data_IF_060661880974
#
_entry.id   IF_060661880974
#
_cell.length_a   1.000
_cell.length_b   1.000
_cell.length_c   1.000
_cell.angle_alpha   90.00
_cell.angle_beta   90.00
_cell.angle_gamma   90.00
#
_symmetry.space_group_name_H-M   'P 1'
#
loop_
_entity.id
_entity.type
_entity.pdbx_description
1 polymer ?
#
# COMPACT_ATOMS: atom_id res chain seq x y z
N UNK A 1 -8.67 -29.35 1.88
CA UNK A 1 -9.34 -28.14 1.20
C UNK A 1 -9.29 -28.46 -0.49
N UNK A 2 -10.88 -28.55 -0.83
CA UNK A 2 -10.62 -28.62 -2.49
C UNK A 2 -9.35 -27.70 -3.47
N UNK A 3 -8.64 -28.21 -4.29
CA UNK A 3 -8.05 -27.72 -5.12
C UNK A 3 -8.40 -26.25 -5.78
N UNK A 4 -10.05 -26.11 -6.15
CA UNK A 4 -10.20 -24.95 -6.64
C UNK A 4 -10.63 -24.02 -5.81
N UNK A 5 -10.90 -24.20 -4.25
CA UNK A 5 -10.72 -22.94 -3.44
C UNK A 5 -9.44 -22.47 -3.64
N UNK A 6 -8.74 -23.17 -3.24
CA UNK A 6 -6.88 -22.72 -2.92
C UNK A 6 -6.87 -21.62 -4.72
N UNK A 7 -6.80 -22.17 -5.80
CA UNK A 7 -6.85 -21.57 -7.02
C UNK A 7 -7.81 -19.90 -7.14
N UNK A 8 -8.59 -20.15 -6.39
CA UNK A 8 -9.35 -18.75 -6.17
C UNK A 8 -8.79 -18.00 -5.15
N UNK A 9 -8.76 -18.51 -4.22
CA UNK A 9 -7.77 -17.88 -3.35
C UNK A 9 -6.44 -17.04 -3.72
N UNK A 10 -5.53 -18.00 -4.30
CA UNK A 10 -4.18 -17.49 -4.89
C UNK A 10 -4.60 -15.92 -5.89
N UNK A 11 -5.68 -16.21 -7.02
CA UNK A 11 -5.95 -15.75 -8.09
C UNK A 11 -6.93 -13.92 -7.59
N UNK A 12 -7.33 -14.10 -6.55
CA UNK A 12 -7.89 -13.39 -6.12
C UNK A 12 -6.96 -11.87 -5.04
N UNK A 13 -5.79 -12.94 -4.57
CA UNK A 13 -4.69 -12.23 -2.91
C UNK A 13 -3.94 -11.48 -4.36
N UNK A 14 -3.26 -12.11 -5.68
CA UNK A 14 -2.47 -11.63 -7.22
C UNK A 14 -3.69 -10.65 -7.66
N UNK A 15 -5.07 -10.40 -8.05
CA UNK A 15 -5.72 -9.51 -8.06
C UNK A 15 -5.82 -8.54 -7.16
N UNK A 16 -5.50 -8.56 -5.82
CA UNK A 16 -5.77 -7.49 -4.99
C UNK A 16 -4.29 -6.94 -5.06
N UNK A 17 -3.11 -7.80 -5.10
CA UNK A 17 -1.47 -7.04 -5.76
C UNK A 17 -1.77 -6.11 -6.75
N UNK A 18 -1.94 -6.87 -7.89
CA UNK A 18 -2.43 -5.85 -9.09
C UNK A 18 -2.92 -4.80 -8.56
N UNK A 19 -4.49 -4.70 -8.16
CA UNK A 19 -5.01 -3.70 -8.14
C UNK A 19 -4.71 -2.74 -7.80
N UNK A 20 -3.70 -3.45 -5.97
CA UNK A 20 -3.06 -2.30 -5.37
C UNK A 20 -2.33 -1.19 -5.99
N UNK A 21 -1.24 -2.02 -6.91
CA UNK A 21 -0.05 -1.51 -8.31
C UNK A 21 -0.63 0.07 -8.50
N UNK A 22 -2.32 -0.59 -9.25
CA UNK A 22 -2.54 0.41 -10.35
C UNK A 22 -2.94 1.68 -9.12
N UNK A 23 -3.18 1.34 -8.39
CA UNK A 23 -4.01 2.14 -7.32
C UNK A 23 -3.01 3.17 -6.71
N UNK A 24 -2.07 2.85 -6.55
CA UNK A 24 -0.84 3.84 -5.91
C UNK A 24 0.03 4.33 -6.75
N UNK A 25 -0.65 3.94 -8.29
CA UNK A 25 0.28 5.23 -9.16
C UNK A 25 -1.04 6.02 -9.17
N UNK A 26 -2.35 5.79 -9.65
CA UNK A 26 -3.76 6.36 -9.84
C UNK A 26 -3.44 7.66 -8.87
N UNK A 27 -3.48 7.63 -7.50
CA UNK A 27 -3.98 8.17 -6.46
C UNK A 27 -2.73 9.40 -6.52
N UNK A 28 -1.35 9.55 -6.93
CA UNK A 28 -0.89 11.14 -6.70
C UNK A 28 -0.93 11.09 -8.34
N UNK A 29 -1.37 10.25 -9.62
CA UNK A 29 -1.68 11.27 -11.39
C UNK A 29 -2.81 12.14 -11.27
N UNK A 30 -4.00 11.45 -9.99
CA UNK A 30 -5.40 12.81 -10.22
C UNK A 30 -5.50 13.31 -8.77
N UNK A 31 -4.50 13.52 -8.31
CA UNK A 31 -4.57 14.42 -6.95
C UNK A 31 -4.32 15.32 -7.41
N UNK A 32 -5.18 16.54 -7.16
CA UNK A 32 -4.59 17.75 -7.47
C UNK A 32 -3.56 18.29 -6.79
N UNK A 33 -2.73 19.33 -7.54
CA UNK A 33 -1.71 19.94 -6.59
C UNK A 33 -1.73 21.71 -6.87
N UNK A 34 -1.60 22.09 -6.00
CA UNK A 34 -1.46 23.69 -5.66
C UNK A 34 -0.97 23.95 -4.65
N UNK A 35 -0.82 25.32 -4.82
CA UNK A 35 -0.37 25.91 -3.63
C UNK A 35 -1.49 25.58 -1.97
N UNK A 36 -1.16 24.85 -1.44
CA UNK A 36 -1.62 24.35 -0.22
C UNK A 36 -2.05 25.38 1.08
N UNK A 37 -1.13 26.55 1.28
CA UNK A 37 -1.38 27.62 1.61
C UNK A 37 -2.56 28.63 1.12
N UNK A 38 -2.86 28.49 -0.04
CA UNK A 38 -3.64 29.51 -0.93
C UNK A 38 -4.92 29.41 -1.05
N UNK A 39 -5.63 30.18 -1.52
CA UNK A 39 -7.42 29.49 -1.97
C UNK A 39 -7.18 28.58 -3.39
N UNK A 40 -6.13 28.87 -3.85
CA UNK A 40 -6.03 27.72 -5.40
C UNK A 40 -6.16 26.33 -4.30
N UNK A 41 -5.43 26.50 -3.02
CA UNK A 41 -5.16 25.21 -2.32
C UNK A 41 -6.29 24.66 -1.35
N UNK A 42 -7.06 25.72 -0.80
CA UNK A 42 -8.66 25.38 -0.64
C UNK A 42 -9.52 24.77 -2.05
N UNK A 43 -9.10 25.44 -3.20
CA UNK A 43 -10.20 24.97 -4.53
C UNK A 43 -9.83 23.59 -4.46
N UNK A 44 -8.43 23.19 -4.47
CA UNK A 44 -7.95 21.70 -4.75
C UNK A 44 -8.69 20.53 -3.71
N UNK A 45 -8.10 21.31 -2.44
CA UNK A 45 -8.85 20.25 -1.12
C UNK A 45 -10.47 20.33 -1.93
N UNK A 46 -10.80 21.29 -1.78
CA UNK A 46 -12.37 21.09 -2.03
C UNK A 46 -13.45 20.18 -3.15
N UNK A 47 -12.39 19.84 -4.32
CA UNK A 47 -12.76 19.28 -5.21
C UNK A 47 -12.83 17.48 -5.00
N UNK A 48 -13.81 17.06 -5.69
CA UNK A 48 -14.42 15.46 -5.73
C UNK A 48 -12.85 14.68 -6.18
N UNK A 49 -12.19 15.03 -6.92
CA UNK A 49 -10.46 14.69 -7.04
C UNK A 49 -9.91 14.30 -5.86
N UNK A 50 -9.80 15.36 -5.47
CA UNK A 50 -9.05 15.39 -3.97
C UNK A 50 -9.93 14.18 -3.21
N UNK A 51 -10.95 14.19 -2.73
CA UNK A 51 -11.51 13.05 -2.30
C UNK A 51 -11.63 11.73 -2.94
N UNK A 52 -11.39 11.58 -4.01
CA UNK A 52 -11.09 9.86 -5.04
C UNK A 52 -9.54 9.47 -4.93
N UNK A 53 -8.65 11.15 -5.16
CA UNK A 53 -7.79 10.41 -4.93
C UNK A 53 -7.07 9.62 -3.57
N UNK A 54 -7.15 10.23 -2.76
CA UNK A 54 -7.26 9.60 -0.90
C UNK A 54 -7.98 8.62 -0.58
N UNK A 55 -9.19 8.48 -0.96
CA UNK A 55 -9.66 6.99 -1.21
C UNK A 55 -8.89 5.95 -2.31
N UNK A 56 -8.89 6.03 -3.44
CA UNK A 56 -7.56 5.12 -4.20
C UNK A 56 -6.31 5.23 -3.17
N UNK A 57 -5.73 5.76 -2.85
CA UNK A 57 -4.35 5.11 -1.74
C UNK A 57 -5.56 4.66 0.01
N UNK A 58 -6.52 4.34 0.16
CA UNK A 58 -6.44 3.97 1.37
C UNK A 58 -6.97 3.16 0.66
N UNK A 59 -7.79 2.12 -0.22
CA UNK A 59 -8.07 0.59 -0.82
C UNK A 59 -6.64 0.44 -1.29
N UNK A 60 -5.62 1.00 -1.66
CA UNK A 60 -4.44 0.68 -2.35
C UNK A 60 -4.11 0.03 -0.96
N UNK A 61 -3.75 0.74 0.23
CA UNK A 61 -3.42 0.00 1.00
C UNK A 61 -4.27 -1.21 1.97
N UNK A 62 -5.78 -0.96 1.62
CA UNK A 62 -5.70 -2.03 2.11
C UNK A 62 -6.04 -3.30 1.08
N UNK A 63 -5.76 -3.70 0.07
CA UNK A 63 -5.34 -4.73 -0.75
C UNK A 63 -4.29 -5.55 -0.65
N UNK A 64 -2.78 -4.41 -0.65
CA UNK A 64 -1.81 -4.67 -0.47
C UNK A 64 -1.53 -6.02 0.68
N UNK A 65 -2.15 -6.15 2.22
CA UNK A 65 -1.68 -6.91 2.65
C UNK A 65 -2.75 -8.42 2.38
N UNK A 66 -3.49 -8.02 1.38
CA UNK A 66 -4.50 -8.96 1.30
C UNK A 66 -3.63 -9.75 0.16
N UNK A 67 -2.66 -9.19 -0.96
CA UNK A 67 -1.60 -9.61 -1.72
C UNK A 67 -0.94 -10.51 -1.80
N UNK A 68 -0.48 -10.07 -0.21
CA UNK A 68 1.14 -10.84 0.52
C UNK A 68 0.25 -11.75 1.27
N UNK A 69 -1.25 -12.51 1.71
CA UNK A 69 -1.72 -12.96 2.02
C UNK A 69 -1.76 -14.62 0.79
N UNK A 70 -1.75 -14.45 -0.70
CA UNK A 70 -1.30 -14.81 -1.60
C UNK A 70 0.14 -15.63 -1.36
N UNK A 71 1.03 -14.24 -1.61
CA UNK A 71 2.53 -14.80 -1.40
C UNK A 71 3.07 -15.62 -0.18
N UNK A 72 2.49 -15.56 0.89
CA UNK A 72 2.40 -16.24 2.52
C UNK A 72 2.34 -17.93 2.20
N UNK A 73 0.83 -17.39 1.50
CA UNK A 73 0.11 -19.12 0.92
C UNK A 73 1.20 -20.02 0.28
N UNK A 74 1.70 -19.37 -0.67
CA UNK A 74 2.75 -19.87 -1.95
C UNK A 74 4.05 -19.79 -0.99
N UNK A 75 4.61 -19.41 0.20
CA UNK A 75 5.53 -19.96 0.75
C UNK A 75 5.34 -21.01 1.79
N UNK A 76 4.33 -21.81 1.82
CA UNK A 76 4.06 -22.53 3.10
C UNK A 76 4.51 -23.43 2.84
N UNK A 77 5.56 -24.30 3.91
CA UNK A 77 6.63 -25.66 3.85
C UNK A 77 7.81 -25.09 3.46
N UNK A 78 7.94 -23.96 2.84
CA UNK A 78 9.46 -23.35 2.91
C UNK A 78 10.35 -22.55 3.84
N UNK A 79 11.29 -22.88 3.53
CA UNK A 79 11.79 -22.13 4.90
C UNK A 79 11.82 -20.18 5.31
N UNK A 80 11.06 -19.72 4.52
CA UNK A 80 10.26 -18.14 3.97
C UNK A 80 9.05 -18.08 4.83
N UNK A 81 8.18 -19.04 5.32
CA UNK A 81 6.85 -19.08 5.81
C UNK A 81 7.02 -18.17 6.86
N UNK A 82 7.79 -18.78 7.88
CA UNK A 82 7.42 -17.51 9.00
C UNK A 82 7.53 -16.08 8.64
N UNK A 83 8.64 -15.77 7.68
CA UNK A 83 8.85 -14.11 7.09
C UNK A 83 7.52 -14.13 6.46
N UNK A 84 6.86 -14.52 5.46
CA UNK A 84 5.74 -14.49 5.11
C UNK A 84 4.60 -14.22 5.92
N UNK A 85 4.43 -14.95 6.51
CA UNK A 85 2.94 -14.59 7.96
C UNK A 85 3.62 -13.10 8.92
N UNK A 86 4.96 -12.56 9.07
CA UNK A 86 5.37 -11.66 9.88
C UNK A 86 4.89 -10.63 8.88
N UNK A 87 5.53 -10.43 7.22
CA UNK A 87 4.98 -9.55 6.40
C UNK A 87 3.34 -9.39 6.21
N UNK A 88 2.59 -10.33 6.41
CA UNK A 88 1.00 -9.95 6.27
C UNK A 88 0.95 -9.43 7.76
N UNK A 89 1.22 -10.01 8.66
CA UNK A 89 0.91 -9.12 10.33
C UNK A 89 1.47 -7.55 10.34
N UNK A 90 2.49 -7.24 9.88
CA UNK A 90 3.15 -6.04 9.56
C UNK A 90 2.44 -5.35 9.18
N UNK A 91 2.37 -5.81 7.71
CA UNK A 91 1.86 -4.74 6.44
C UNK A 91 -0.12 -4.78 7.20
N UNK A 92 -0.18 -5.71 7.87
CA UNK A 92 -1.97 -5.67 8.35
C UNK A 92 -1.90 -3.82 9.79
N UNK A 93 -1.15 -4.30 10.69
CA UNK A 93 -0.93 -3.00 11.33
C UNK A 93 -0.57 -1.78 11.21
N UNK A 94 0.77 -1.84 10.39
CA UNK A 94 0.94 -0.80 9.37
C UNK A 94 -0.27 0.15 8.71
N UNK A 95 -0.83 -0.60 8.20
CA UNK A 95 -2.19 -0.07 6.97
C UNK A 95 -2.86 0.19 8.12
N UNK A 96 -3.79 0.01 9.01
CA UNK A 96 -4.07 0.25 10.05
C UNK A 96 -3.71 0.99 10.85
N UNK A 97 -2.54 1.67 11.27
CA UNK A 97 -2.21 2.71 11.55
C UNK A 97 -1.68 3.96 10.63
N UNK A 98 -1.74 3.87 9.28
CA UNK A 98 -1.67 4.29 8.31
C UNK A 98 -2.87 5.23 7.88
N UNK A 99 -3.84 4.36 7.60
CA UNK A 99 -5.63 4.64 7.28
C UNK A 99 -6.27 6.04 7.94
N UNK A 100 -6.12 6.04 9.42
CA UNK A 100 -6.34 6.88 9.85
C UNK A 100 -6.13 8.23 9.36
N UNK A 101 -4.39 8.74 8.99
CA UNK A 101 -3.95 9.98 8.40
C UNK A 101 -4.55 10.54 7.00
N UNK A 102 -4.63 9.09 6.42
CA UNK A 102 -5.27 9.24 5.24
C UNK A 102 -6.74 9.56 4.91
N UNK A 103 -7.33 9.37 5.85
CA UNK A 103 -9.09 9.60 6.39
C UNK A 103 -8.83 11.04 6.80
N UNK A 104 -8.03 11.39 7.37
CA UNK A 104 -7.95 13.10 7.91
C UNK A 104 -8.02 13.74 6.73
N UNK A 105 -6.66 13.33 5.91
CA UNK A 105 -6.68 14.23 4.82
C UNK A 105 -7.43 14.00 3.35
N UNK A 106 -8.28 12.78 3.65
CA UNK A 106 -9.65 12.78 2.92
C UNK A 106 -10.82 14.05 3.10
N UNK A 107 -11.51 13.98 4.38
CA UNK A 107 -12.16 13.90 4.89
C UNK A 107 -11.94 15.44 5.38
N UNK A 108 -11.04 15.66 5.95
CA UNK A 108 -10.82 16.72 6.78
C UNK A 108 -10.33 18.08 6.57
N UNK A 109 -9.71 17.67 5.05
CA UNK A 109 -8.76 18.88 4.39
C UNK A 109 -10.06 19.30 3.12
N UNK A 110 -11.01 18.11 2.59
CA UNK A 110 -11.75 18.69 2.06
C UNK A 110 -12.82 19.58 2.46
N UNK A 111 -12.89 19.39 3.81
CA UNK A 111 -13.92 20.01 4.72
C UNK A 111 -13.29 21.57 5.05
N UNK A 112 -12.38 21.50 5.72
CA UNK A 112 -11.31 22.79 5.33
C UNK A 112 -11.63 23.87 4.24
N UNK A 113 -11.31 23.01 3.25
CA UNK A 113 -11.48 23.70 1.76
C UNK A 113 -12.44 24.20 1.63
N UNK A 114 -13.58 23.44 1.71
CA UNK A 114 -14.53 23.80 1.19
C UNK A 114 -15.41 25.18 2.44
N UNK A 115 -15.52 24.70 3.75
CA UNK A 115 -15.14 26.40 3.95
C UNK A 115 -14.00 27.85 4.28
N UNK A 116 -13.32 27.41 3.46
CA UNK A 116 -12.03 28.11 2.92
C UNK A 116 -12.39 29.18 1.96
N UNK A 117 -13.48 28.44 0.79
CA UNK A 117 -14.05 28.82 -0.19
C UNK A 117 -14.97 29.49 0.67
N UNK A 118 -16.00 29.14 1.13
CA UNK A 118 -17.31 29.97 1.59
C UNK A 118 -17.00 30.95 2.20
N UNK A 119 -15.58 31.02 3.33
CA UNK A 119 -15.35 32.65 3.98
C UNK A 119 -14.61 33.61 3.13
N UNK A 120 -14.24 32.69 1.94
CA UNK A 120 -12.95 33.54 1.24
C UNK A 120 -12.16 33.88 1.58
N UNK A 121 -11.38 32.59 2.39
CA UNK A 121 -10.12 32.86 3.24
C UNK A 121 -9.31 32.09 3.50
N UNK A 122 -8.16 31.94 3.23
CA UNK A 122 -7.38 31.19 3.34
C UNK A 122 -6.91 30.69 5.44
N UNK A 123 -6.99 31.64 5.47
CA UNK A 123 -6.96 31.70 7.32
C UNK A 123 -7.25 30.36 8.24
N UNK A 124 -8.71 29.44 7.40
CA UNK A 124 -8.76 28.18 8.12
C UNK A 124 -7.68 27.18 7.12
N UNK A 125 -7.25 27.32 6.49
CA UNK A 125 -6.18 26.55 5.91
C UNK A 125 -5.45 25.75 7.35
N UNK A 126 -4.49 26.83 8.14
CA UNK A 126 -4.03 26.47 9.18
C UNK A 126 -4.65 25.53 9.95
N UNK A 127 -5.70 25.01 9.95
CA UNK A 127 -6.25 23.78 10.23
C UNK A 127 -5.82 22.60 9.79
N UNK A 128 -5.53 22.60 8.68
CA UNK A 128 -4.50 21.56 7.28
C UNK A 128 -3.82 21.07 8.23
N UNK A 129 -2.96 21.66 8.82
CA UNK A 129 -1.46 21.47 9.72
C UNK A 129 -1.90 20.75 11.05
N UNK A 130 -3.09 21.23 11.40
CA UNK A 130 -3.64 20.25 13.06
C UNK A 130 -3.80 19.11 12.58
N UNK A 131 -4.31 18.59 11.25
CA UNK A 131 -4.97 17.73 10.91
C UNK A 131 -3.43 16.68 10.69
N UNK A 132 -2.55 17.50 10.26
CA UNK A 132 -1.69 16.58 9.23
C UNK A 132 -0.61 15.96 10.51
N UNK A 133 -0.61 16.48 12.23
CA UNK A 133 0.22 16.76 13.18
C UNK A 133 -0.23 16.28 14.48
N UNK A 134 0.43 16.03 15.27
CA UNK A 134 0.05 15.24 16.58
C UNK A 134 0.07 13.78 16.72
N UNK A 135 -0.39 13.24 17.36
CA UNK A 135 -0.54 11.53 17.49
C UNK A 135 -1.18 10.84 16.35
N UNK A 136 -2.01 11.07 15.25
CA UNK A 136 -2.43 10.77 13.72
C UNK A 136 -0.70 11.01 12.98
N UNK A 137 -0.37 11.93 13.05
CA UNK A 137 1.33 11.88 12.31
C UNK A 137 1.97 10.73 12.47
N UNK A 138 2.08 10.59 14.07
CA UNK A 138 2.70 9.84 15.01
C UNK A 138 2.13 8.28 14.33
N UNK A 139 1.18 7.81 14.58
CA UNK A 139 0.60 6.76 14.61
C UNK A 139 1.19 6.37 12.43
N UNK A 140 1.13 7.42 11.81
CA UNK A 140 1.13 7.45 10.05
C UNK A 140 2.46 6.72 9.96
N UNK A 141 3.37 7.89 10.61
CA UNK A 141 4.87 7.30 10.67
C UNK A 141 5.24 5.66 11.23
N UNK A 142 5.01 5.32 11.98
CA UNK A 142 4.82 4.44 12.83
C UNK A 142 4.04 3.50 11.55
N UNK A 143 3.03 3.45 10.90
CA UNK A 143 2.64 2.51 10.12
C UNK A 143 3.13 2.60 8.92
N UNK A 144 3.55 3.53 8.49
CA UNK A 144 4.53 3.33 7.14
C UNK A 144 5.86 2.73 7.28
N UNK A 145 6.47 2.90 8.63
CA UNK A 145 7.76 2.16 9.24
C UNK A 145 7.75 0.69 9.26
N UNK A 146 6.13 -0.07 9.19
CA UNK A 146 5.89 -1.85 9.50
C UNK A 146 5.83 -1.76 8.25
N UNK A 147 5.08 -0.62 7.08
CA UNK A 147 5.04 -1.01 6.13
C UNK A 147 5.96 -1.70 5.33
N UNK A 148 7.11 -0.60 5.69
CA UNK A 148 8.63 -1.16 4.87
C UNK A 148 9.74 -2.08 5.43
N UNK A 149 9.16 -2.45 6.48
CA UNK A 149 9.86 -3.54 7.10
C UNK A 149 9.06 -4.44 5.99
N UNK A 150 7.84 -4.63 6.65
CA UNK A 150 7.07 -6.07 5.89
C UNK A 150 7.52 -5.93 4.07
N UNK A 151 7.59 -5.43 3.76
CA UNK A 151 8.35 -5.11 2.28
C UNK A 151 9.45 -5.55 1.91
N UNK A 152 10.64 -5.38 3.14
CA UNK A 152 11.96 -6.23 2.94
C UNK A 152 11.60 -7.47 3.57
N UNK A 153 11.27 -8.01 4.35
CA UNK A 153 10.36 -9.00 4.19
C UNK A 153 10.41 -9.96 3.54
N UNK A 154 9.20 -9.60 2.48
CA UNK A 154 8.65 -10.23 0.87
C UNK A 154 9.74 -10.02 -0.07
N UNK A 155 10.69 -9.03 0.29
CA UNK A 155 11.39 -9.22 -0.64
C UNK A 155 12.96 -10.28 -0.55
N UNK A 156 13.54 -10.40 0.83
CA UNK A 156 14.11 -11.49 1.42
C UNK A 156 13.70 -12.93 1.10
N UNK A 157 11.69 -13.00 1.90
CA UNK A 157 11.43 -14.27 1.36
C UNK A 157 11.68 -14.10 0.00
N UNK A 158 11.17 -13.65 -0.88
CA UNK A 158 11.40 -14.02 -2.77
C UNK A 158 12.34 -14.32 -2.83
N UNK A 159 13.73 -13.70 -2.32
CA UNK A 159 15.16 -14.26 -2.70
C UNK A 159 15.74 -14.96 -2.41
N UNK A 160 15.42 -15.87 -1.18
CA UNK A 160 15.66 -16.87 -0.55
C UNK A 160 14.69 -18.33 -1.09
N UNK A 161 13.36 -18.10 -1.65
CA UNK A 161 12.46 -19.13 -1.72
C UNK A 161 12.85 -20.06 -3.41
N UNK A 162 13.53 -19.23 -3.80
CA UNK A 162 13.97 -19.88 -5.81
C UNK A 162 12.92 -20.18 -6.12
N UNK A 163 11.55 -19.55 -5.89
CA UNK A 163 10.73 -20.13 -6.57
C UNK A 163 9.49 -18.90 -7.11
N UNK A 164 9.92 -17.27 -7.00
CA UNK A 164 10.03 -16.31 -7.95
C UNK A 164 11.55 -15.41 -8.41
N UNK A 165 11.57 -14.67 -9.36
CA UNK A 165 12.35 -13.64 -9.54
C UNK A 165 13.36 -13.35 -8.70
N UNK A 166 14.41 -14.01 -8.56
CA UNK A 166 14.90 -13.22 -7.23
C UNK A 166 14.71 -11.24 -6.62
N UNK A 167 14.87 -10.92 -7.80
CA UNK A 167 14.33 -9.05 -7.74
C UNK A 167 13.20 -8.91 -7.81
N UNK A 168 11.76 -9.70 -7.96
CA UNK A 168 10.56 -9.42 -8.11
C UNK A 168 10.00 -8.51 -6.77
N UNK A 169 10.91 -8.36 -5.49
CA UNK A 169 10.36 -8.09 -4.38
C UNK A 169 11.05 -7.28 -4.03
N UNK A 170 12.48 -6.46 -4.53
CA UNK A 170 13.25 -5.08 -4.46
C UNK A 170 12.19 -3.79 -4.81
N UNK A 171 11.98 -3.73 -6.13
CA UNK A 171 10.53 -2.63 -6.12
C UNK A 171 9.64 -2.51 -5.05
N UNK A 172 9.01 -3.19 -4.47
CA UNK A 172 8.58 -2.64 -3.73
C UNK A 172 8.97 -2.81 -2.33
N UNK A 173 10.43 -2.91 -2.07
CA UNK A 173 10.80 -2.78 -0.63
C UNK A 173 11.76 -1.20 -0.97
N UNK A 174 12.11 -0.90 -1.81
CA UNK A 174 12.63 0.18 -1.56
C UNK A 174 11.57 1.52 -2.55
N UNK A 175 10.24 0.89 -2.75
CA UNK A 175 8.78 2.33 -3.27
C UNK A 175 8.32 2.17 -1.47
N UNK A 176 8.21 0.82 -0.33
CA UNK A 176 8.06 1.24 0.72
C UNK A 176 8.76 1.86 1.82
N UNK A 177 10.34 1.78 0.91
CA UNK A 177 11.05 2.34 2.29
C UNK A 177 11.08 3.87 1.56
N UNK A 178 10.91 4.63 0.42
CA UNK A 178 11.08 5.94 0.24
C UNK A 178 9.54 6.57 0.54
N UNK A 179 8.21 5.88 0.19
CA UNK A 179 6.87 6.34 1.43
C UNK A 179 7.04 7.50 1.60
N UNK A 180 8.00 7.79 3.28
CA UNK A 180 8.05 8.68 3.26
C UNK A 180 8.71 10.24 2.97
N UNK A 181 9.86 9.57 2.30
CA UNK A 181 10.62 10.51 1.59
C UNK A 181 9.68 11.39 0.27
N UNK A 182 8.38 10.70 -0.65
CA UNK A 182 8.74 11.05 -1.39
C UNK A 182 7.32 12.35 -0.99
N UNK A 183 7.10 12.65 -0.43
CA UNK A 183 5.99 13.25 0.07
C UNK A 183 6.84 14.87 0.66
N UNK A 184 8.12 14.67 0.43
CA UNK A 184 9.11 16.37 0.07
C UNK A 184 8.95 16.70 -1.20
N UNK A 185 8.64 15.93 -2.52
CA UNK A 185 8.75 15.70 -3.66
C UNK A 185 7.57 16.26 -4.06
N UNK A 186 8.21 16.84 -5.59
CA UNK A 186 7.08 17.27 -6.37
C UNK A 186 6.04 16.38 -7.17
N UNK A 187 4.77 16.58 -7.61
CA UNK A 187 3.98 15.79 -8.15
C UNK A 187 4.73 14.61 -9.31
N UNK A 188 5.36 15.36 -10.02
CA UNK A 188 5.94 14.02 -10.92
C UNK A 188 6.66 12.59 -10.06
N UNK A 189 7.64 13.62 -8.83
CA UNK A 189 8.18 12.65 -7.72
C UNK A 189 7.53 11.50 -7.61
N UNK A 190 6.56 11.83 -6.86
CA UNK A 190 4.96 11.50 -6.46
C UNK A 190 5.00 10.32 -7.37
N UNK A 191 4.33 10.86 -8.37
CA UNK A 191 3.80 9.50 -9.90
C UNK A 191 4.67 8.63 -9.96
N UNK A 192 6.46 9.34 -10.18
CA UNK A 192 7.67 8.26 -10.32
C UNK A 192 7.18 6.97 -9.17
N UNK A 193 7.35 7.31 -7.66
CA UNK A 193 7.28 6.67 -6.71
C UNK A 193 6.04 5.36 -6.74
N UNK A 194 4.54 6.21 -7.12
CA UNK A 194 4.38 4.92 -7.22
C UNK A 194 3.77 3.99 -8.48
N UNK A 195 4.59 4.71 -9.52
CA UNK A 195 5.19 3.40 -10.16
C UNK A 195 6.17 2.75 -10.03
N UNK A 196 6.77 2.64 -9.16
CA UNK A 196 7.87 1.84 -8.46
C UNK A 196 7.20 0.98 -7.68
N UNK A 197 6.70 1.58 -7.04
CA UNK A 197 5.74 0.50 -6.01
C UNK A 197 4.82 -0.09 -6.66
N UNK A 198 4.08 0.37 -7.79
CA UNK A 198 3.05 -0.86 -8.52
C UNK A 198 3.55 -1.67 -9.41
N UNK A 199 5.17 -1.40 -9.74
CA UNK A 199 5.86 -1.81 -10.88
C UNK A 199 6.37 -3.26 -9.78
N UNK A 200 6.02 -3.02 -8.70
CA UNK A 200 6.83 -4.44 -7.20
C UNK A 200 5.76 -4.73 -7.29
N UNK A 201 4.21 -4.09 -7.13
CA UNK A 201 3.27 -5.48 -7.12
C UNK A 201 2.79 -5.91 -8.10
N UNK A 202 3.06 -5.64 -9.41
CA UNK A 202 2.75 -6.32 -10.66
C UNK A 202 3.96 -7.56 -10.70
N UNK A 203 5.03 -7.35 -10.46
CA UNK A 203 6.15 -8.25 -11.03
C UNK A 203 5.61 -9.49 -9.51
N UNK A 204 5.37 -9.33 -7.96
CA UNK A 204 4.60 -10.15 -8.03
C UNK A 204 3.44 -10.55 -7.83
N UNK A 205 2.25 -9.82 -8.24
CA UNK A 205 1.33 -10.50 -8.88
C UNK A 205 1.34 -12.10 -9.71
N UNK A 206 2.39 -11.24 -11.43
CA UNK A 206 2.44 -12.41 -11.60
C UNK A 206 3.23 -13.32 -11.36
N UNK A 207 3.98 -13.52 -10.57
CA UNK A 207 4.48 -14.44 -9.72
C UNK A 207 3.64 -15.21 -8.79
N UNK A 208 2.45 -14.77 -8.66
CA UNK A 208 1.58 -15.68 -7.30
C UNK A 208 0.66 -16.20 -8.64
N UNK A 209 0.27 -15.86 -10.20
CA UNK A 209 -0.69 -16.67 -10.72
C UNK A 209 0.17 -17.40 -11.39
N UNK A 210 2.15 -17.53 -12.00
CA UNK A 210 2.36 -18.19 -12.75
C UNK A 210 2.65 -19.70 -11.69
N UNK A 211 2.29 -19.61 -10.50
CA UNK A 211 2.84 -20.78 -9.41
C UNK A 211 1.57 -21.74 -8.91
N UNK A 212 0.18 -21.53 -9.58
CA UNK A 212 -0.84 -22.27 -8.69
C UNK A 212 -0.60 -23.80 -8.26
N UNK A 213 -1.23 -23.77 -7.10
CA UNK A 213 -0.68 -24.54 -5.77
C UNK A 213 0.59 -25.31 -6.16
N UNK A 214 1.64 -25.41 -5.01
CA UNK A 214 2.41 -26.33 -4.77
C UNK A 214 1.92 -26.99 -3.52
N UNK A 215 1.51 -28.13 -3.61
CA UNK A 215 1.20 -29.10 -2.53
C UNK A 215 2.11 -29.44 -1.38
N UNK A 216 2.27 -29.08 -0.16
CA UNK A 216 3.37 -29.52 0.97
C UNK A 216 3.28 -31.41 0.63
N UNK A 217 4.28 -31.66 0.74
CA UNK A 217 4.71 -33.09 0.61
C UNK A 217 3.51 -33.93 1.67
N UNK A 218 2.67 -34.57 1.54
CA UNK A 218 1.68 -35.26 1.71
C UNK A 218 2.56 -35.86 2.83
N UNK A 219 2.79 -35.80 4.68
CA UNK A 219 2.78 -36.70 5.37
C UNK A 219 2.58 -38.10 5.16
N UNK A 220 2.79 -38.61 3.63
CA UNK A 220 2.33 -40.17 3.62
C UNK A 220 3.71 -40.88 3.59
N UNK A 221 3.94 -41.35 4.30
CA UNK A 221 5.49 -42.34 4.75
C UNK A 221 6.07 -42.48 5.86
N UNK A 222 5.00 -42.24 7.16
CA UNK A 222 6.22 -42.91 8.63
C UNK A 222 4.97 -43.78 8.98
N UNK A 223 4.76 -44.96 8.42
CA UNK A 223 4.16 -46.45 9.05
C UNK A 223 4.62 -47.32 7.92
N UNK A 224 5.16 -47.13 7.62
CA UNK A 224 5.66 -48.85 7.27
C UNK A 224 6.91 -49.75 7.83
#
# INVERSE_FOLDING_TARGET
MPQSAIAFRERLSGGAMAISGLLFILYPAIRPFSDESSLQGATAFATGQWLAAHMLAMVAFTLLPLGLLGLHSSLQCTAAERGGYWAVALSLIGTGLTLPFYGGEAYGLHAIGQQALIQRSAAVLSLATVVRSGPGLVMFIVGLLLLAIAAFIVAIAIWRSVSYPRWSGIPLAIGLALYIPQFFGTQPLRVAHGLLVGIGCWWIAAGIWTRGTRQCPQAAEINR
#
